data_IF_382302990993
#
_entry.id   IF_382302990993
#
_cell.length_a   1.000
_cell.length_b   1.000
_cell.length_c   1.000
_cell.angle_alpha   90.00
_cell.angle_beta   90.00
_cell.angle_gamma   90.00
#
_symmetry.space_group_name_H-M   'P 1'
#
loop_
_entity.id
_entity.type
_entity.pdbx_description
1 polymer ?
2 non-polymer ?
3 non-polymer ?
4 non-polymer ?
5 non-polymer ?
6 water ?
#
# COMPACT_ATOMS: atom_id res chain seq x y z
N UNK A 3 6.68 -15.18 -1.38
CA UNK A 3 6.81 -13.71 -1.21
C UNK A 3 8.28 -13.37 -0.91
N UNK A 4 8.73 -12.23 -1.43
CA UNK A 4 10.00 -11.65 -1.02
C UNK A 4 9.79 -10.14 -0.90
N UNK A 5 10.34 -9.56 0.18
CA UNK A 5 10.15 -8.15 0.48
C UNK A 5 10.59 -7.31 -0.72
N UNK A 6 9.83 -6.24 -0.99
CA UNK A 6 10.13 -5.28 -2.04
C UNK A 6 11.20 -4.30 -1.55
N UNK A 7 12.25 -4.15 -2.36
CA UNK A 7 13.29 -3.16 -2.11
C UNK A 7 12.78 -1.80 -2.55
N UNK A 8 13.55 -0.75 -2.23
CA UNK A 8 13.29 0.60 -2.71
C UNK A 8 13.34 0.63 -4.23
N UNK A 9 14.29 -0.12 -4.82
CA UNK A 9 14.42 -0.20 -6.26
C UNK A 9 13.17 -0.84 -6.88
N UNK A 10 12.68 -1.92 -6.25
CA UNK A 10 11.47 -2.58 -6.69
C UNK A 10 10.32 -1.57 -6.72
N UNK A 11 10.18 -0.77 -5.65
CA UNK A 11 9.07 0.17 -5.52
C UNK A 11 9.17 1.28 -6.56
N UNK A 12 10.39 1.81 -6.79
CA UNK A 12 10.60 2.83 -7.80
C UNK A 12 10.12 2.34 -9.17
N UNK A 13 10.40 1.07 -9.48
CA UNK A 13 9.99 0.47 -10.75
C UNK A 13 8.46 0.39 -10.80
N UNK A 14 7.86 -0.09 -9.70
CA UNK A 14 6.42 -0.33 -9.65
C UNK A 14 5.65 0.98 -9.83
N UNK A 15 6.20 2.08 -9.29
CA UNK A 15 5.61 3.39 -9.47
C UNK A 15 5.49 3.75 -10.95
N UNK A 16 6.61 3.76 -11.67
CA UNK A 16 6.63 4.14 -13.09
C UNK A 16 5.78 3.12 -13.89
N UNK A 17 5.79 1.83 -13.58
CA UNK A 17 4.95 0.81 -14.24
C UNK A 17 3.46 1.17 -14.05
N UNK A 18 3.02 1.42 -12.82
CA UNK A 18 1.63 1.80 -12.54
C UNK A 18 1.29 3.11 -13.25
N UNK A 19 2.17 4.12 -13.21
CA UNK A 19 1.87 5.37 -13.89
C UNK A 19 1.70 5.11 -15.39
N UNK A 20 2.59 4.32 -15.99
CA UNK A 20 2.51 4.05 -17.41
C UNK A 20 1.26 3.25 -17.76
N UNK A 21 1.01 2.18 -16.98
CA UNK A 21 -0.05 1.23 -17.25
C UNK A 21 -1.43 1.83 -17.03
N UNK A 22 -1.56 2.72 -16.04
CA UNK A 22 -2.84 3.34 -15.73
C UNK A 22 -2.98 4.70 -16.40
N UNK A 23 -1.95 5.16 -17.12
CA UNK A 23 -1.95 6.48 -17.73
C UNK A 23 -2.24 7.56 -16.68
N UNK A 24 -1.50 7.53 -15.57
CA UNK A 24 -1.67 8.53 -14.51
C UNK A 24 -1.18 9.87 -15.04
N UNK A 25 -1.98 10.96 -14.96
CA UNK A 25 -1.51 12.29 -15.38
C UNK A 25 -0.36 12.83 -14.52
N UNK A 26 0.43 13.73 -15.13
CA UNK A 26 1.66 14.23 -14.54
C UNK A 26 1.39 14.93 -13.20
N UNK A 27 0.22 15.57 -13.05
CA UNK A 27 -0.05 16.33 -11.84
C UNK A 27 -0.24 15.39 -10.65
N UNK A 28 -0.74 14.17 -10.91
CA UNK A 28 -0.89 13.17 -9.85
C UNK A 28 0.46 12.64 -9.41
N UNK A 29 1.35 12.41 -10.38
CA UNK A 29 2.68 11.90 -10.09
C UNK A 29 3.37 12.85 -9.12
N UNK A 30 3.22 14.16 -9.36
CA UNK A 30 3.80 15.21 -8.54
C UNK A 30 3.25 15.11 -7.12
N UNK A 31 1.95 14.85 -6.98
CA UNK A 31 1.30 14.74 -5.68
C UNK A 31 1.81 13.52 -4.93
N UNK A 32 1.89 12.38 -5.63
CA UNK A 32 2.31 11.13 -5.02
C UNK A 32 3.71 11.27 -4.43
N UNK A 33 4.58 11.97 -5.17
CA UNK A 33 5.96 12.22 -4.78
C UNK A 33 6.02 12.93 -3.42
N UNK A 34 5.04 13.80 -3.17
CA UNK A 34 4.95 14.59 -1.95
C UNK A 34 4.02 13.95 -0.92
N UNK A 35 3.72 12.65 -1.11
CA UNK A 35 2.86 11.92 -0.20
C UNK A 35 1.48 12.56 -0.08
N UNK A 36 0.96 13.06 -1.20
CA UNK A 36 -0.39 13.59 -1.26
C UNK A 36 -1.21 12.63 -2.14
N UNK A 37 -2.26 12.06 -1.55
CA UNK A 37 -3.08 11.07 -2.24
C UNK A 37 -4.52 11.55 -2.24
N UNK A 38 -4.97 12.22 -3.32
CA UNK A 38 -6.36 12.64 -3.46
C UNK A 38 -7.36 11.49 -3.29
N UNK A 39 -8.52 11.85 -2.75
CA UNK A 39 -9.64 10.96 -2.54
C UNK A 39 -10.40 10.80 -3.85
N UNK A 40 -9.79 10.10 -4.83
CA UNK A 40 -10.47 9.88 -6.10
C UNK A 40 -10.03 8.53 -6.65
N UNK A 41 -10.75 8.05 -7.65
CA UNK A 41 -10.56 6.71 -8.17
C UNK A 41 -9.21 6.59 -8.88
N UNK A 42 -8.74 7.68 -9.50
CA UNK A 42 -7.43 7.67 -10.13
C UNK A 42 -6.39 7.25 -9.09
N UNK A 43 -6.42 7.88 -7.92
CA UNK A 43 -5.42 7.64 -6.88
C UNK A 43 -5.62 6.27 -6.24
N UNK A 44 -6.86 5.92 -5.93
CA UNK A 44 -7.17 4.63 -5.27
C UNK A 44 -6.69 3.45 -6.13
N UNK A 45 -6.96 3.47 -7.44
CA UNK A 45 -6.55 2.38 -8.36
C UNK A 45 -5.02 2.36 -8.46
N UNK A 46 -4.38 3.53 -8.37
CA UNK A 46 -2.90 3.63 -8.37
C UNK A 46 -2.34 2.88 -7.15
N UNK A 47 -2.89 3.19 -5.98
CA UNK A 47 -2.41 2.54 -4.76
C UNK A 47 -2.65 1.03 -4.86
N UNK A 48 -3.82 0.62 -5.36
CA UNK A 48 -4.09 -0.79 -5.55
C UNK A 48 -3.03 -1.43 -6.46
N UNK A 49 -2.73 -0.77 -7.56
CA UNK A 49 -1.74 -1.25 -8.56
C UNK A 49 -0.39 -1.48 -7.88
N UNK A 50 0.08 -0.50 -7.11
CA UNK A 50 1.37 -0.60 -6.40
C UNK A 50 1.33 -1.78 -5.42
N UNK A 51 0.27 -1.88 -4.64
CA UNK A 51 0.17 -2.93 -3.64
C UNK A 51 0.10 -4.30 -4.31
N UNK A 52 -0.61 -4.39 -5.44
CA UNK A 52 -0.67 -5.61 -6.23
C UNK A 52 0.75 -6.07 -6.58
N UNK A 53 1.55 -5.15 -7.12
CA UNK A 53 2.89 -5.44 -7.62
C UNK A 53 3.82 -5.83 -6.47
N UNK A 54 3.60 -5.23 -5.30
CA UNK A 54 4.41 -5.52 -4.12
C UNK A 54 3.92 -6.78 -3.40
N UNK A 55 2.84 -7.40 -3.92
CA UNK A 55 2.21 -8.58 -3.32
C UNK A 55 1.70 -8.29 -1.91
N UNK A 56 1.16 -7.08 -1.70
CA UNK A 56 0.62 -6.71 -0.39
C UNK A 56 -0.91 -6.74 -0.39
N UNK A 57 -1.51 -6.91 -1.57
CA UNK A 57 -2.94 -6.84 -1.70
C UNK A 57 -3.37 -7.66 -2.92
N UNK A 58 -4.42 -8.46 -2.73
CA UNK A 58 -5.06 -9.21 -3.79
C UNK A 58 -6.48 -8.69 -3.96
N UNK A 59 -6.93 -8.53 -5.21
CA UNK A 59 -8.18 -7.85 -5.49
C UNK A 59 -9.38 -8.64 -4.96
N UNK A 60 -9.24 -9.96 -4.83
CA UNK A 60 -10.30 -10.79 -4.28
C UNK A 60 -10.09 -11.02 -2.78
N UNK A 61 -8.88 -11.45 -2.39
CA UNK A 61 -8.59 -11.85 -1.03
C UNK A 61 -8.40 -10.63 -0.12
N UNK A 62 -7.99 -9.50 -0.69
CA UNK A 62 -7.75 -8.28 0.07
C UNK A 62 -6.31 -8.19 0.57
N UNK A 63 -6.05 -7.49 1.70
CA UNK A 63 -4.69 -7.35 2.22
C UNK A 63 -4.07 -8.71 2.52
N UNK A 64 -2.80 -8.85 2.16
CA UNK A 64 -2.07 -10.09 2.39
C UNK A 64 -1.23 -9.90 3.64
N UNK A 65 -1.74 -10.41 4.76
CA UNK A 65 -1.35 -9.93 6.08
C UNK A 65 0.09 -10.30 6.38
N UNK A 66 0.46 -11.57 6.18
CA UNK A 66 1.82 -12.00 6.50
C UNK A 66 2.82 -11.24 5.63
N UNK A 67 2.51 -11.05 4.35
CA UNK A 67 3.37 -10.29 3.45
C UNK A 67 3.56 -8.88 3.97
N UNK A 68 2.46 -8.23 4.38
CA UNK A 68 2.55 -6.88 4.92
C UNK A 68 3.47 -6.83 6.15
N UNK A 69 3.39 -7.84 7.01
CA UNK A 69 4.17 -7.85 8.25
C UNK A 69 5.66 -7.87 7.91
N UNK A 70 6.06 -8.76 7.00
CA UNK A 70 7.44 -8.83 6.55
C UNK A 70 7.88 -7.50 5.93
N UNK A 71 7.00 -6.88 5.14
CA UNK A 71 7.32 -5.62 4.48
C UNK A 71 7.57 -4.51 5.51
N UNK A 72 6.83 -4.55 6.64
CA UNK A 72 6.73 -3.40 7.53
C UNK A 72 7.49 -3.56 8.86
N UNK A 73 7.93 -4.79 9.20
CA UNK A 73 8.38 -5.08 10.56
C UNK A 73 9.90 -5.08 10.69
N UNK A 74 10.61 -4.50 9.72
CA UNK A 74 12.05 -4.42 9.78
C UNK A 74 12.47 -3.57 10.98
N UNK A 75 13.19 -4.18 11.92
CA UNK A 75 13.64 -3.47 13.11
C UNK A 75 12.54 -3.28 14.16
N UNK A 76 11.43 -4.01 14.02
CA UNK A 76 10.30 -3.92 14.93
C UNK A 76 9.92 -5.33 15.37
N UNK A 77 8.94 -5.43 16.27
CA UNK A 77 8.40 -6.72 16.69
C UNK A 77 7.31 -7.15 15.71
N UNK A 78 7.49 -8.33 15.11
CA UNK A 78 6.63 -8.80 14.03
C UNK A 78 5.19 -8.94 14.51
N UNK A 79 5.01 -9.43 15.74
CA UNK A 79 3.66 -9.67 16.24
C UNK A 79 2.97 -8.34 16.58
N UNK A 80 3.73 -7.36 17.05
CA UNK A 80 3.19 -6.04 17.31
C UNK A 80 2.72 -5.43 15.99
N UNK A 81 3.53 -5.59 14.94
CA UNK A 81 3.18 -5.06 13.63
C UNK A 81 1.99 -5.83 13.06
N UNK A 82 1.92 -7.15 13.30
CA UNK A 82 0.80 -7.93 12.83
C UNK A 82 -0.50 -7.42 13.46
N UNK A 83 -0.45 -7.12 14.76
CA UNK A 83 -1.60 -6.60 15.49
C UNK A 83 -2.09 -5.29 14.83
N UNK A 84 -1.16 -4.42 14.44
CA UNK A 84 -1.51 -3.15 13.84
C UNK A 84 -2.10 -3.35 12.43
N UNK A 85 -1.51 -4.26 11.66
CA UNK A 85 -2.02 -4.56 10.33
C UNK A 85 -3.46 -5.08 10.42
N UNK A 86 -3.71 -5.99 11.37
CA UNK A 86 -5.00 -6.66 11.43
C UNK A 86 -6.11 -5.69 11.84
N UNK A 87 -5.77 -4.62 12.56
CA UNK A 87 -6.74 -3.59 12.89
C UNK A 87 -7.29 -2.96 11.60
N UNK A 88 -6.45 -2.89 10.59
CA UNK A 88 -6.78 -2.24 9.30
C UNK A 88 -7.34 -3.20 8.26
N UNK A 89 -7.36 -4.50 8.58
CA UNK A 89 -7.88 -5.51 7.64
C UNK A 89 -9.42 -5.52 7.76
N UNK A 90 -10.12 -5.29 6.65
CA UNK A 90 -11.60 -5.31 6.67
C UNK A 90 -12.11 -6.04 5.42
N UNK A 91 -13.41 -6.24 5.37
CA UNK A 91 -14.06 -6.87 4.22
C UNK A 91 -14.19 -5.88 3.08
N UNK A 92 -14.43 -6.41 1.88
CA UNK A 92 -14.63 -5.61 0.69
C UNK A 92 -16.08 -5.10 0.68
N UNK A 93 -16.41 -4.26 1.67
CA UNK A 93 -17.76 -3.81 1.98
C UNK A 93 -18.45 -3.26 0.72
N UNK A 94 -17.78 -2.37 -0.02
CA UNK A 94 -18.43 -1.70 -1.13
C UNK A 94 -17.99 -2.25 -2.50
N UNK A 95 -17.58 -3.54 -2.54
CA UNK A 95 -17.34 -4.28 -3.77
C UNK A 95 -16.51 -3.46 -4.76
N UNK A 96 -15.38 -2.95 -4.28
CA UNK A 96 -14.47 -2.14 -5.12
C UNK A 96 -13.03 -2.35 -4.62
N UNK A 97 -12.20 -3.12 -5.33
CA UNK A 97 -10.81 -3.44 -4.95
C UNK A 97 -9.97 -2.16 -4.79
N UNK A 98 -10.21 -1.14 -5.62
CA UNK A 98 -9.46 0.14 -5.56
C UNK A 98 -9.76 0.82 -4.22
N UNK A 99 -11.04 0.98 -3.89
CA UNK A 99 -11.51 1.56 -2.59
C UNK A 99 -10.92 0.74 -1.45
N UNK A 100 -10.97 -0.57 -1.60
CA UNK A 100 -10.52 -1.49 -0.54
C UNK A 100 -9.05 -1.29 -0.21
N UNK A 101 -8.19 -1.35 -1.24
CA UNK A 101 -6.75 -1.20 -1.05
C UNK A 101 -6.44 0.14 -0.41
N UNK A 102 -7.09 1.20 -0.91
CA UNK A 102 -6.84 2.55 -0.44
C UNK A 102 -7.27 2.71 1.03
N UNK A 103 -8.40 2.11 1.38
CA UNK A 103 -8.96 2.22 2.73
C UNK A 103 -7.99 1.64 3.75
N UNK A 104 -7.37 0.49 3.42
CA UNK A 104 -6.39 -0.14 4.33
C UNK A 104 -5.16 0.76 4.47
N UNK A 105 -4.73 1.33 3.35
CA UNK A 105 -3.60 2.30 3.27
C UNK A 105 -3.89 3.46 4.24
N UNK A 106 -5.06 4.09 4.09
CA UNK A 106 -5.50 5.25 4.92
C UNK A 106 -5.53 4.83 6.39
N UNK A 107 -6.12 3.68 6.69
CA UNK A 107 -6.21 3.15 8.06
C UNK A 107 -4.81 3.03 8.67
N UNK A 108 -3.85 2.49 7.93
CA UNK A 108 -2.57 2.16 8.53
C UNK A 108 -1.73 3.42 8.73
N UNK A 109 -1.92 4.41 7.86
CA UNK A 109 -1.21 5.69 7.95
C UNK A 109 -1.55 6.43 9.24
N UNK A 110 -2.77 6.21 9.76
CA UNK A 110 -3.26 7.00 10.87
C UNK A 110 -2.30 6.92 12.06
N UNK A 111 -1.87 5.71 12.42
CA UNK A 111 -1.03 5.51 13.60
C UNK A 111 0.34 4.92 13.25
N UNK A 112 0.56 4.52 12.00
CA UNK A 112 1.79 3.82 11.66
C UNK A 112 2.47 4.45 10.44
N UNK A 113 2.32 5.78 10.26
CA UNK A 113 2.90 6.43 9.10
C UNK A 113 4.41 6.20 9.03
N UNK A 114 5.12 6.39 10.15
CA UNK A 114 6.58 6.34 10.11
C UNK A 114 7.06 4.93 9.75
N UNK A 115 6.29 3.91 10.14
CA UNK A 115 6.55 2.53 9.75
C UNK A 115 6.49 2.38 8.23
N UNK A 116 5.46 2.97 7.60
CA UNK A 116 5.32 2.89 6.16
C UNK A 116 6.55 3.54 5.51
N UNK A 117 6.84 4.78 5.90
CA UNK A 117 7.90 5.55 5.27
C UNK A 117 9.25 4.86 5.49
N UNK A 118 9.45 4.24 6.65
CA UNK A 118 10.70 3.54 6.94
C UNK A 118 10.85 2.31 6.05
N UNK A 119 9.73 1.65 5.71
CA UNK A 119 9.76 0.42 4.94
C UNK A 119 10.19 0.66 3.49
N UNK A 120 10.10 1.91 3.01
CA UNK A 120 10.37 2.21 1.61
C UNK A 120 11.67 2.98 1.43
N UNK A 121 12.54 3.02 2.46
CA UNK A 121 13.86 3.61 2.33
C UNK A 121 14.91 2.52 2.22
N UNK A 122 16.01 2.83 1.53
CA UNK A 122 17.07 1.87 1.22
C UNK A 122 17.71 1.37 2.52
N UNK A 123 17.87 0.05 2.62
CA UNK A 123 18.34 -0.60 3.84
C UNK A 123 19.88 -0.64 3.86
X LIG B 1 -13.56 12.16 2.58
X LIG C 1 5.73 -14.97 7.99
X LIG D 1 14.15 -1.60 6.04
X LIG E 1 4.06 6.24 -3.88
X LIG E 1 2.69 5.80 -3.39
X LIG E 1 2.64 4.41 -2.86
X LIG E 1 3.01 4.35 -1.40
X LIG E 1 3.91 3.19 -1.06
X LIG E 1 3.39 2.30 0.03
X LIG E 1 4.47 1.49 0.74
X LIG E 1 4.17 0.04 0.90
X LIG E 1 4.36 -0.47 2.29
X LIG E 1 3.41 -0.84 3.11
X LIG E 1 1.94 -0.85 2.81
X LIG E 1 1.20 0.33 3.37
X LIG E 1 0.16 0.30 4.18
X LIG E 1 -0.38 -0.90 4.90
X LIG E 1 -1.83 -1.12 4.70
X LIG E 1 -2.36 -2.31 5.47
X LIG E 1 -3.84 -2.53 5.33
X LIG E 1 -4.36 -3.70 6.12
X LIG E 1 4.19 6.52 -5.09
X LIG E 1 4.99 6.30 -3.05
X LIG E 1 2.06 5.88 -4.14
X LIG E 1 2.41 6.42 -2.69
X LIG E 1 3.24 3.85 -3.38
X LIG E 1 1.72 4.06 -2.97
X LIG E 1 2.19 4.28 -0.87
X LIG E 1 3.46 5.18 -1.15
X LIG E 1 4.78 3.54 -0.78
X LIG E 1 4.06 2.65 -1.86
X LIG E 1 2.91 2.84 0.69
X LIG E 1 2.75 1.68 -0.36
X LIG E 1 4.61 1.88 1.63
X LIG E 1 5.30 1.59 0.24
X LIG E 1 4.74 -0.47 0.29
X LIG E 1 3.24 -0.12 0.63
X LIG E 1 5.26 -0.53 2.60
X LIG E 1 3.66 -1.13 3.98
X LIG E 1 1.54 -1.67 3.16
X LIG E 1 1.81 -0.86 1.83
X LIG E 1 1.52 1.19 3.11
X LIG E 1 -0.29 1.12 4.32
X LIG E 1 -0.21 -0.79 5.86
X LIG E 1 0.11 -1.70 4.60
X LIG E 1 -2.00 -1.26 3.75
X LIG E 1 -2.32 -0.31 4.98
X LIG E 1 -2.17 -2.19 6.42
X LIG E 1 -1.90 -3.12 5.17
X LIG E 1 -4.04 -2.68 4.37
X LIG E 1 -4.31 -1.72 5.61
X LIG E 1 -5.32 -3.80 5.95
X LIG E 1 -4.23 -3.54 7.07
X LIG E 1 -3.89 -4.51 5.85
X LIG F 1 3.56 2.79 17.09
X LIG F 1 2.22 2.42 16.55
X LIG F 1 1.24 2.02 17.64
X LIG F 1 1.72 0.85 18.40
X LIG F 1 3.20 0.78 18.55
X LIG F 1 3.88 2.13 18.38
X LIG F 1 1.07 0.72 19.72
X LIG F 1 -0.44 0.50 19.61
X LIG F 1 -1.10 1.58 20.25
X LIG F 1 4.68 2.67 16.13
X LIG F 1 4.32 3.07 14.68
X LIG F 1 5.29 4.24 14.01
X LIG F 1 6.72 3.84 14.19
X LIG F 1 4.94 4.33 12.59
X LIG F 1 5.06 5.56 14.63
X LIG F 1 1.80 3.26 16.01
X LIG F 1 2.33 1.58 15.85
X LIG F 1 1.07 2.86 18.31
X LIG F 1 0.28 1.78 17.17
X LIG F 1 3.45 0.41 19.55
X LIG F 1 3.60 0.09 17.82
X LIG F 1 3.57 2.79 19.20
X LIG F 1 4.96 1.99 18.46
X LIG F 1 1.26 1.62 20.31
X LIG F 1 1.50 -0.12 20.27
X LIG F 1 -0.70 -0.44 20.10
X LIG F 1 -0.74 0.44 18.56
X LIG F 1 -2.05 1.37 20.34
X LIG F 1 5.50 3.31 16.48
X LIG F 1 5.05 1.64 16.13
X LIG F 1 4.37 2.16 14.07
X LIG F 1 3.29 3.43 14.63
#
# INVERSE_FOLDING_TARGET
MEFTVSTTEDLQRYRTECVSSLNIPADYVEKFKKWEFPEDDTTMCYIKCVFNKMQLFDDTEGPLVDNLVHQLAHGRDAEEVRTEVLKCVDKNTDNNACHWAFRGFKCFQKNNLSLIKASIKKD
CD CD
CD CD
CO CO
EIC C1 C2 C3 C4 C5 C6 C7 C8 C9 C10 C11 C12 C13 C14 C15 C16 C17 C18 O1 O2 H21 H22 H31 H32 H41 H42 H51 H52 H61 H62 H71 H72 H81 H82 H91 H1O1 H111 H112 H121 H131 H141 H142 H151 H152 H161 H162 H171 H172 H181 H182 H183
EPE N1 C2 C3 N4 C5 C6 C7 C8 O8 C9 C10 S O1S O2S O3S H21 H22 H31 H32 H51 H52 H61 H62 H71 H72 H81 H82 HO8 H91 H92 H101 H102
#
